data_IF_818922320257
#
_entry.id   IF_818922320257
#
_cell.length_a   1.000
_cell.length_b   1.000
_cell.length_c   1.000
_cell.angle_alpha   90.00
_cell.angle_beta   90.00
_cell.angle_gamma   90.00
#
_symmetry.space_group_name_H-M   'P 1'
#
loop_
_entity.id
_entity.type
_entity.pdbx_description
1 polymer ?
#
# COMPACT_ATOMS: atom_id res chain seq x y z
N UNK A 1 -3.52 -22.85 2.45
CA UNK A 1 -3.78 -21.32 1.65
C UNK A 1 -4.11 -21.00 0.56
N UNK A 2 -3.47 -22.07 -0.51
CA UNK A 2 -3.91 -22.19 -2.23
C UNK A 2 -5.52 -22.08 -2.09
N UNK A 3 -5.97 -23.28 -1.39
CA UNK A 3 -7.74 -23.18 -1.91
C UNK A 3 -8.46 -22.35 -1.31
N UNK A 4 -7.95 -21.00 -0.28
CA UNK A 4 -8.34 -20.37 0.42
C UNK A 4 -8.41 -18.56 -0.30
N UNK A 5 -7.20 -18.33 -0.94
CA UNK A 5 -7.17 -17.54 -1.91
C UNK A 5 -7.81 -18.27 -3.13
N UNK A 6 -8.06 -19.51 -4.07
CA UNK A 6 -8.82 -19.61 -4.87
C UNK A 6 -9.96 -19.55 -4.80
N UNK A 7 -10.68 -20.02 -3.69
CA UNK A 7 -12.05 -19.46 -2.54
C UNK A 7 -12.49 -18.09 -3.22
N UNK A 8 -11.47 -17.10 -2.62
CA UNK A 8 -11.84 -15.97 -2.29
C UNK A 8 -12.12 -15.16 -3.45
N UNK A 9 -10.72 -15.18 -4.69
CA UNK A 9 -10.50 -14.94 -5.79
C UNK A 9 -11.59 -15.08 -6.44
N UNK A 10 -12.25 -16.61 -6.88
CA UNK A 10 -13.45 -16.55 -7.80
C UNK A 10 -14.29 -15.78 -7.16
N UNK A 11 -14.98 -16.12 -5.59
CA UNK A 11 -15.68 -15.16 -4.83
C UNK A 11 -16.09 -13.72 -5.82
N UNK A 12 -15.02 -12.66 -5.50
CA UNK A 12 -14.81 -11.13 -6.01
C UNK A 12 -15.19 -11.08 -7.59
N UNK A 13 -15.19 -12.05 -8.52
CA UNK A 13 -15.14 -12.29 -10.06
C UNK A 13 -17.49 -12.83 -10.09
N UNK A 14 -17.34 -14.17 -9.16
CA UNK A 14 -18.83 -14.11 -9.10
C UNK A 14 -19.72 -13.11 -8.81
N UNK A 15 -19.26 -12.49 -7.85
CA UNK A 15 -20.10 -11.44 -6.77
C UNK A 15 -19.88 -10.31 -8.05
N UNK A 16 -20.77 -8.80 -8.15
CA UNK A 16 -20.25 -7.78 -8.69
C UNK A 16 -19.35 -6.75 -7.98
N UNK A 17 -18.73 -6.92 -7.16
CA UNK A 17 -18.14 -6.10 -6.31
C UNK A 17 -16.49 -5.98 -6.95
N UNK A 18 -15.62 -7.21 -7.66
CA UNK A 18 -14.48 -7.26 -8.22
C UNK A 18 -14.57 -6.74 -9.55
N UNK A 19 -15.65 -7.29 -10.18
CA UNK A 19 -16.09 -5.80 -11.32
C UNK A 19 -16.10 -4.48 -11.28
N UNK A 20 -16.93 -4.46 -10.30
CA UNK A 20 -17.42 -2.86 -10.04
C UNK A 20 -15.75 -2.06 -9.08
N UNK A 21 -15.49 -2.60 -8.76
CA UNK A 21 -13.51 -2.10 -8.47
C UNK A 21 -12.80 -2.03 -9.75
N UNK A 22 -12.66 -3.08 -10.09
CA UNK A 22 -11.73 -2.95 -11.84
C UNK A 22 -12.42 -2.12 -12.71
N UNK A 23 -13.78 -2.05 -12.83
CA UNK A 23 -14.16 -1.07 -13.73
C UNK A 23 -14.20 0.44 -13.06
N UNK A 24 -14.39 0.88 -11.87
CA UNK A 24 -14.29 2.61 -12.02
C UNK A 24 -12.74 2.07 -11.59
N UNK A 25 -11.96 1.79 -11.08
CA UNK A 25 -10.19 1.75 -11.11
C UNK A 25 -10.00 2.43 -12.97
N UNK A 26 -10.48 1.39 -13.65
CA UNK A 26 -10.28 1.95 -15.19
C UNK A 26 -10.74 2.92 -15.31
N UNK A 27 -11.80 2.99 -15.13
CA UNK A 27 -12.59 4.36 -16.08
C UNK A 27 -11.90 5.85 -15.14
N UNK A 28 -11.59 5.72 -13.97
CA UNK A 28 -11.03 7.10 -13.74
C UNK A 28 -9.40 7.24 -14.30
N UNK A 29 -9.05 6.04 -14.36
CA UNK A 29 -7.68 6.25 -15.11
C UNK A 29 -7.46 6.49 -16.31
N UNK A 30 -8.87 5.65 -16.87
CA UNK A 30 -8.79 6.05 -18.52
C UNK A 30 -9.21 7.47 -18.83
N UNK A 31 -10.24 7.91 -17.56
CA UNK A 31 -10.48 9.44 -18.12
C UNK A 31 -8.79 10.06 -17.82
N UNK A 32 -7.90 10.20 -16.69
CA UNK A 32 -6.84 11.19 -16.61
C UNK A 32 -6.04 10.70 -17.80
N UNK A 33 -6.15 9.76 -18.36
CA UNK A 33 -4.93 9.29 -19.27
C UNK A 33 -5.32 9.97 -20.83
N UNK A 34 -7.10 9.97 -21.22
CA UNK A 34 -7.68 10.88 -21.96
C UNK A 34 -7.33 12.15 -21.74
N UNK A 35 -7.52 13.15 -20.78
CA UNK A 35 -7.36 14.44 -20.30
C UNK A 35 -5.69 15.11 -20.56
N UNK A 36 -5.00 14.15 -19.93
CA UNK A 36 -3.76 14.44 -19.82
C UNK A 36 -3.05 13.80 -20.65
N UNK A 37 -2.77 12.97 -21.40
CA UNK A 37 -1.83 11.93 -22.33
C UNK A 37 -2.61 12.23 -23.53
N UNK A 38 -3.42 11.80 -24.24
CA UNK A 38 -4.48 12.11 -25.38
C UNK A 38 -4.66 13.36 -26.09
N UNK A 39 -5.43 13.94 -25.09
CA UNK A 39 -5.78 15.50 -25.56
C UNK A 39 -4.84 16.25 -25.52
N UNK A 40 -4.23 16.49 -24.12
CA UNK A 40 -2.72 17.43 -24.04
C UNK A 40 -1.65 17.12 -24.52
N UNK A 41 -1.28 15.90 -24.57
CA UNK A 41 0.28 15.30 -25.27
C UNK A 41 1.03 15.19 -24.00
N UNK A 42 0.69 15.39 -22.69
CA UNK A 42 2.11 14.89 -21.41
C UNK A 42 2.10 13.53 -21.88
N UNK A 43 3.68 13.42 -22.06
CA UNK A 43 4.23 12.17 -21.83
C UNK A 43 4.48 11.30 -21.16
N UNK A 44 3.86 11.65 -19.79
CA UNK A 44 4.28 11.42 -18.27
C UNK A 44 2.94 10.47 -17.73
N UNK A 45 2.63 9.49 -17.81
CA UNK A 45 1.86 8.86 -16.72
C UNK A 45 2.24 8.48 -15.02
N UNK A 46 2.98 9.05 -14.66
CA UNK A 46 3.18 9.62 -13.36
C UNK A 46 2.30 10.62 -12.83
N UNK A 47 1.90 11.75 -13.78
CA UNK A 47 1.08 12.66 -13.80
C UNK A 47 -0.25 12.17 -13.27
N UNK A 48 -1.17 11.03 -14.09
CA UNK A 48 -2.25 9.80 -14.38
C UNK A 48 -2.47 9.61 -13.00
N UNK A 49 -1.34 8.70 -12.39
CA UNK A 49 -1.24 7.97 -10.95
C UNK A 49 -1.43 8.66 -10.09
N UNK A 50 -0.63 10.23 -9.69
CA UNK A 50 -0.32 10.71 -8.67
C UNK A 50 -2.33 11.70 -8.96
N UNK A 51 -2.75 12.11 -9.88
CA UNK A 51 -4.20 12.38 -9.94
C UNK A 51 -4.89 11.41 -9.03
N UNK A 52 -4.81 10.02 -9.35
CA UNK A 52 -5.75 8.80 -9.18
C UNK A 52 -5.13 8.33 -7.80
N UNK A 53 -4.28 8.68 -7.33
CA UNK A 53 -3.66 7.97 -5.95
C UNK A 53 -4.62 8.70 -4.79
N UNK A 54 -5.71 9.62 -4.87
CA UNK A 54 -6.85 9.66 -3.95
C UNK A 54 -8.10 8.48 -4.40
N UNK A 55 -8.60 8.34 -5.69
CA UNK A 55 -8.94 7.23 -5.91
C UNK A 55 -9.41 6.22 -4.45
N UNK A 56 -8.06 5.12 -4.29
CA UNK A 56 -8.03 4.57 -3.85
C UNK A 56 -8.33 4.49 -2.01
N UNK A 57 -8.91 5.90 -1.48
CA UNK A 57 -9.71 6.08 -0.34
C UNK A 57 -11.52 5.80 -0.74
N UNK A 58 -11.56 5.54 -1.69
CA UNK A 58 -12.71 4.99 -2.40
C UNK A 58 -12.75 3.53 -2.76
N UNK A 59 -11.87 3.28 -3.57
CA UNK A 59 -12.10 1.77 -4.08
C UNK A 59 -11.99 0.58 -3.03
N UNK A 60 -10.47 1.19 -2.20
CA UNK A 60 -10.11 0.14 -1.41
C UNK A 60 -11.23 -0.29 -0.36
N UNK A 61 -11.89 1.24 0.21
CA UNK A 61 -13.22 0.27 1.33
C UNK A 61 -13.97 -1.17 0.69
N UNK A 62 -14.34 -0.37 -0.63
CA UNK A 62 -15.43 -0.76 -1.85
C UNK A 62 -15.15 -2.40 -1.52
N UNK A 63 -13.37 -2.84 -1.55
CA UNK A 63 -12.93 -4.05 -1.61
C UNK A 63 -12.85 -4.70 -0.58
N UNK A 64 -12.54 -4.26 0.10
CA UNK A 64 -12.52 -4.55 1.75
C UNK A 64 -13.38 -5.08 2.72
N UNK A 65 -14.45 -4.70 2.23
CA UNK A 65 -15.24 -4.16 3.68
C UNK A 65 -16.09 -5.38 4.23
N UNK A 66 -16.35 -6.40 2.82
CA UNK A 66 -17.06 -7.43 3.29
C UNK A 66 -15.86 -8.79 3.47
N UNK A 67 -14.41 -8.42 3.44
CA UNK A 67 -13.67 -9.78 3.62
C UNK A 67 -14.16 -10.66 4.91
N UNK A 68 -14.01 -9.64 5.77
CA UNK A 68 -14.12 -10.05 7.25
C UNK A 68 -15.22 -10.03 8.25
N UNK A 69 -15.70 -8.62 7.92
CA UNK A 69 -16.93 -8.09 8.36
C UNK A 69 -18.19 -8.51 8.15
N UNK A 70 -18.23 -9.69 6.89
CA UNK A 70 -19.56 -10.17 6.71
C UNK A 70 -19.46 -11.15 7.21
N UNK A 71 -18.37 -12.47 7.42
CA UNK A 71 -18.27 -13.30 7.89
C UNK A 71 -18.68 -13.12 9.50
N UNK A 72 -18.45 -12.25 9.82
CA UNK A 72 -18.69 -11.97 11.37
C UNK A 72 -19.94 -12.11 11.74
N UNK A 73 -21.03 -10.98 10.71
CA UNK A 73 -21.97 -10.41 10.57
C UNK A 73 -22.74 -11.81 10.55
N UNK A 74 -22.61 -13.16 10.05
CA UNK A 74 -22.82 -14.34 9.27
C UNK A 74 -22.84 -15.11 10.46
N UNK A 75 -21.81 -15.10 11.10
CA UNK A 75 -21.28 -16.03 12.17
C UNK A 75 -20.36 -17.46 11.76
N UNK A 76 -20.08 -17.02 10.15
CA UNK A 76 -19.42 -18.06 9.39
C UNK A 76 -17.70 -18.03 10.07
N UNK A 77 -17.36 -17.37 10.89
CA UNK A 77 -16.13 -16.96 10.79
C UNK A 77 -15.88 -17.86 12.38
N UNK A 78 -17.08 -18.38 12.85
CA UNK A 78 -16.66 -19.91 13.73
C UNK A 78 -16.45 -21.18 13.26
N UNK A 79 -17.16 -21.14 11.60
CA UNK A 79 -16.45 -22.40 11.13
C UNK A 79 -14.65 -22.52 10.52
N UNK A 80 -14.46 -21.47 10.25
CA UNK A 80 -13.37 -21.00 9.76
C UNK A 80 -11.99 -21.30 11.66
N UNK A 81 -12.34 -20.77 12.53
CA UNK A 81 -11.86 -20.73 13.89
C UNK A 81 -11.18 -21.88 14.56
N UNK A 82 -12.78 -22.84 14.15
CA UNK A 82 -12.97 -24.46 14.14
C UNK A 82 -12.03 -25.46 13.18
N UNK A 83 -11.43 -24.49 12.17
CA UNK A 83 -10.98 -25.36 11.39
C UNK A 83 -9.53 -26.00 11.35
N UNK A 84 -8.59 -26.96 11.07
CA UNK A 84 -7.87 -26.96 11.62
C UNK A 84 -6.23 -26.20 10.92
N UNK A 85 -7.21 -24.82 9.81
CA UNK A 85 -5.88 -24.10 9.63
C UNK A 85 -5.62 -23.08 10.32
N UNK A 86 -4.53 -22.59 10.17
CA UNK A 86 -3.99 -21.89 10.99
C UNK A 86 -4.20 -20.49 10.61
N UNK A 87 -4.55 -19.30 11.78
CA UNK A 87 -5.33 -17.84 11.41
C UNK A 87 -4.14 -16.84 10.20
N UNK A 88 -3.30 -17.32 10.50
CA UNK A 88 -2.08 -16.47 9.68
C UNK A 88 -2.30 -16.75 8.34
N UNK A 89 -2.64 -18.54 7.81
CA UNK A 89 -2.66 -18.92 6.58
C UNK A 89 -4.26 -18.34 5.95
N UNK A 90 -5.14 -18.06 6.83
CA UNK A 90 -6.66 -17.52 6.54
C UNK A 90 -6.38 -16.21 5.98
N UNK A 91 -5.66 -15.07 6.85
CA UNK A 91 -5.75 -14.38 6.57
C UNK A 91 -4.51 -13.86 5.37
N UNK A 92 -3.35 -14.29 5.11
CA UNK A 92 -2.61 -14.25 4.07
C UNK A 92 -3.32 -14.90 2.51
N UNK A 93 -4.24 -15.71 2.97
CA UNK A 93 -4.79 -16.31 1.71
C UNK A 93 -6.35 -14.84 0.86
N UNK A 94 -6.47 -14.42 2.00
CA UNK A 94 -8.14 -13.54 1.93
C UNK A 94 -7.29 -12.29 1.47
N UNK A 95 -5.73 -11.89 2.19
CA UNK A 95 -5.24 -10.70 1.35
C UNK A 95 -4.70 -10.55 -0.24
N UNK A 96 -3.66 -12.12 -0.22
CA UNK A 96 -3.65 -12.13 -1.34
C UNK A 96 -4.77 -12.62 -2.75
N UNK A 97 -5.64 -12.32 -2.35
CA UNK A 97 -6.82 -12.70 -3.32
C UNK A 97 -6.96 -11.54 -3.88
N UNK A 98 -7.14 -10.29 -2.73
CA UNK A 98 -7.43 -9.25 -2.81
C UNK A 98 -6.21 -8.25 -3.96
N UNK A 99 -5.09 -8.52 -3.05
CA UNK A 99 -4.11 -7.88 -4.19
C UNK A 99 -4.27 -8.54 -5.63
N UNK A 100 -4.63 -9.43 -5.59
CA UNK A 100 -4.49 -10.25 -7.12
C UNK A 100 -5.35 -9.28 -7.73
N UNK A 101 -6.62 -9.11 -7.51
CA UNK A 101 -7.78 -8.33 -8.04
C UNK A 101 -7.08 -6.98 -8.84
N UNK A 102 -6.33 -5.86 -7.47
CA UNK A 102 -6.03 -5.09 -7.99
C UNK A 102 -4.68 -5.37 -8.62
N UNK A 103 -3.59 -6.15 -8.33
CA UNK A 103 -2.82 -6.54 -9.55
C UNK A 103 -3.39 -6.71 -10.79
N UNK A 104 -4.63 -6.77 -11.29
CA UNK A 104 -5.00 -6.97 -12.48
C UNK A 104 -5.08 -5.82 -13.33
N UNK A 105 -5.78 -4.59 -12.59
CA UNK A 105 -5.63 -3.50 -12.62
C UNK A 105 -4.71 -2.84 -13.14
N UNK A 106 -3.36 -2.81 -12.27
CA UNK A 106 -2.19 -2.24 -12.59
C UNK A 106 -1.66 -2.96 -13.85
N UNK A 107 -1.62 -4.22 -14.44
CA UNK A 107 -1.17 -5.00 -15.11
C UNK A 107 -1.86 -4.15 -16.48
N UNK A 108 -3.33 -3.89 -16.73
CA UNK A 108 -4.08 -3.01 -17.23
C UNK A 108 -3.44 -1.90 -17.69
N UNK A 109 -3.63 -0.95 -16.43
CA UNK A 109 -2.31 0.53 -16.43
C UNK A 109 -1.04 0.21 -17.52
N UNK A 110 -0.40 -1.05 -16.86
CA UNK A 110 0.78 -1.00 -17.79
C UNK A 110 0.94 -0.87 -19.05
N UNK A 111 0.08 -1.42 -19.64
CA UNK A 111 -0.44 -1.26 -21.12
C UNK A 111 -0.02 0.28 -21.64
N UNK A 112 -0.76 1.46 -20.75
CA UNK A 112 -0.44 2.67 -21.26
C UNK A 112 0.23 3.29 -21.51
N UNK A 113 2.03 2.97 -21.11
CA UNK A 113 3.08 3.41 -21.28
C UNK A 113 3.92 2.86 -22.74
N UNK A 114 3.12 1.58 -22.76
CA UNK A 114 3.64 0.43 -24.43
C UNK A 114 2.51 1.25 -25.17
N UNK A 115 1.62 1.84 -25.28
CA UNK A 115 0.46 2.48 -26.00
C UNK A 115 0.95 4.13 -26.45
N UNK A 116 1.25 4.81 -25.98
CA UNK A 116 2.06 6.31 -25.42
C UNK A 116 3.56 6.15 -26.37
N UNK A 117 4.34 5.03 -25.81
CA UNK A 117 5.32 4.88 -26.70
C UNK A 117 5.20 4.39 -28.74
N UNK A 118 4.18 4.36 -29.03
CA UNK A 118 4.12 4.57 -30.12
C UNK A 118 3.70 5.91 -31.27
N UNK A 119 3.04 6.63 -30.13
CA UNK A 119 3.11 8.05 -30.67
C UNK A 119 4.02 8.72 -30.28
N UNK A 120 4.87 8.58 -29.43
CA UNK A 120 6.21 9.27 -29.05
C UNK A 120 6.62 9.14 -28.04
N UNK A 121 8.11 9.57 -27.85
CA UNK A 121 8.89 9.18 -26.84
C UNK A 121 8.58 9.54 -25.37
N UNK A 122 8.26 8.28 -24.60
CA UNK A 122 8.08 7.90 -23.24
C UNK A 122 8.89 7.60 -22.35
N UNK A 123 9.43 8.35 -21.62
CA UNK A 123 10.32 7.62 -20.38
C UNK A 123 9.37 6.34 -19.34
N UNK A 124 9.83 5.37 -20.46
CA UNK A 124 9.35 4.19 -19.92
C UNK A 124 9.73 3.48 -18.56
N UNK A 125 10.64 3.81 -18.38
CA UNK A 125 11.84 3.56 -16.61
C UNK A 125 11.01 4.50 -15.63
N UNK A 126 11.16 5.75 -16.33
CA UNK A 126 9.91 6.55 -14.74
C UNK A 126 8.54 5.91 -14.73
N UNK A 127 7.69 5.69 -15.94
CA UNK A 127 6.28 5.20 -16.02
C UNK A 127 6.12 4.10 -15.14
N UNK A 128 6.84 2.68 -15.28
CA UNK A 128 7.08 1.50 -14.68
C UNK A 128 7.44 1.66 -13.30
N UNK A 129 8.27 2.55 -12.97
CA UNK A 129 8.81 3.02 -11.70
C UNK A 129 7.44 3.33 -10.53
N UNK A 130 6.85 4.60 -11.46
CA UNK A 130 5.74 5.27 -11.04
C UNK A 130 4.46 4.18 -10.42
N UNK A 131 4.16 3.19 -11.53
CA UNK A 131 3.17 1.90 -11.73
C UNK A 131 3.59 1.16 -10.54
N UNK A 132 5.00 0.62 -10.00
CA UNK A 132 5.49 -0.19 -9.02
C UNK A 132 4.87 0.43 -8.29
N UNK A 133 5.22 2.11 -7.64
CA UNK A 133 4.85 2.92 -6.64
C UNK A 133 3.64 2.81 -6.33
N UNK A 134 2.75 2.97 -7.17
CA UNK A 134 1.32 2.95 -7.04
C UNK A 134 0.56 1.38 -6.54
N UNK A 135 1.29 0.56 -7.35
CA UNK A 135 0.69 -0.92 -6.94
C UNK A 135 1.28 -1.26 -5.26
N UNK A 136 2.79 -0.56 -4.72
CA UNK A 136 2.58 -1.12 -3.44
C UNK A 136 2.16 -0.21 -2.94
N UNK A 137 1.80 1.52 -2.94
CA UNK A 137 0.65 2.32 -2.12
C UNK A 137 -0.64 1.66 -1.74
N UNK A 138 -1.36 0.90 -2.76
CA UNK A 138 -2.72 -0.04 -3.06
C UNK A 138 -2.58 -1.21 -2.04
N UNK A 139 -1.50 -2.18 -2.29
CA UNK A 139 -1.52 -3.04 -1.32
C UNK A 139 -1.69 -2.80 -0.16
N UNK A 140 -0.58 -1.67 0.49
CA UNK A 140 -0.74 -1.52 2.10
C UNK A 140 -2.00 -0.87 2.07
N UNK A 141 -3.15 0.01 1.51
CA UNK A 141 -4.29 0.31 1.74
C UNK A 141 -5.04 -0.67 1.63
N UNK A 142 -5.42 -2.08 0.87
CA UNK A 142 -5.67 -3.01 0.89
C UNK A 142 -5.13 -4.10 2.54
N UNK A 143 -4.46 -3.57 3.02
CA UNK A 143 -3.45 -4.14 4.34
C UNK A 143 -4.21 -3.57 4.90
N UNK A 144 -4.62 -2.24 5.02
CA UNK A 144 -5.30 -1.23 6.23
C UNK A 144 -6.86 -1.23 6.07
N UNK A 145 -7.46 -1.82 5.32
CA UNK A 145 -8.70 -1.83 4.83
C UNK A 145 -9.16 -3.37 5.35
N UNK A 146 -8.16 -4.46 5.03
CA UNK A 146 -8.39 -5.60 5.57
C UNK A 146 -8.61 -5.65 7.26
N UNK A 147 -7.10 -4.98 7.82
CA UNK A 147 -7.31 -4.95 9.41
C UNK A 147 -8.55 -4.20 9.96
N UNK A 148 -9.07 -3.35 9.27
CA UNK A 148 -10.43 -2.42 10.01
C UNK A 148 -11.43 -3.71 9.57
N UNK A 149 -11.53 -4.62 8.53
CA UNK A 149 -12.88 -5.55 8.31
C UNK A 149 -12.44 -6.34 9.61
N UNK A 150 -11.50 -6.45 10.04
CA UNK A 150 -11.10 -7.64 11.07
C UNK A 150 -11.56 -6.92 12.51
N UNK A 151 -11.73 -5.96 12.56
CA UNK A 151 -12.26 -5.28 14.41
C UNK A 151 -13.34 -5.14 13.80
N UNK A 152 -14.17 -4.94 12.51
CA UNK A 152 -15.60 -4.69 12.67
C UNK A 152 -16.31 -5.98 12.16
N UNK A 153 -17.89 -5.06 13.13
CA UNK A 153 -19.07 -6.37 12.94
C UNK A 153 -19.79 -5.89 11.61
N UNK A 154 -19.72 -5.05 11.27
CA UNK A 154 -20.88 -4.06 10.32
C UNK A 154 -19.88 -4.08 8.97
N UNK A 155 -20.29 -4.27 7.76
CA UNK A 155 -20.01 -4.04 6.37
C UNK A 155 -20.09 -2.56 6.16
N UNK A 156 -20.95 -1.95 6.63
CA UNK A 156 -21.32 -0.19 6.72
C UNK A 156 -20.00 0.45 7.18
N UNK A 157 -20.09 -0.30 8.65
CA UNK A 157 -19.06 0.44 9.57
C UNK A 157 -17.28 0.15 9.38
N UNK A 158 -16.78 -1.11 8.66
CA UNK A 158 -15.57 -0.86 7.81
C UNK A 158 -15.29 -0.27 7.19
N UNK A 159 -17.00 -0.23 5.80
CA UNK A 159 -16.23 0.60 5.11
C UNK A 159 -15.64 2.10 5.34
N UNK A 160 -16.51 2.61 6.16
CA UNK A 160 -16.55 4.07 6.65
C UNK A 160 -15.58 4.56 7.39
N UNK A 161 -15.17 3.51 8.38
CA UNK A 161 -13.72 3.48 8.99
C UNK A 161 -12.73 3.23 8.41
N UNK A 162 -12.32 2.41 7.19
CA UNK A 162 -11.46 2.49 6.03
C UNK A 162 -11.12 3.41 5.20
N UNK A 163 -12.30 4.31 4.70
CA UNK A 163 -11.96 5.33 4.55
C UNK A 163 -11.63 6.54 5.06
N UNK A 164 -12.15 6.70 6.19
CA UNK A 164 -11.59 7.72 7.41
C UNK A 164 -9.90 7.31 7.49
N UNK A 165 -9.62 6.29 7.55
CA UNK A 165 -8.62 5.85 7.92
C UNK A 165 -7.38 5.98 6.81
N UNK A 166 -8.07 5.87 5.71
CA UNK A 166 -7.20 6.09 4.12
C UNK A 166 -6.95 7.84 3.77
N UNK A 167 -8.59 8.53 4.37
CA UNK A 167 -8.34 9.93 4.20
C UNK A 167 -7.44 10.82 4.93
N UNK A 168 -7.52 10.12 6.30
CA UNK A 168 -6.32 10.46 7.61
C UNK A 168 -5.09 10.45 6.96
N UNK A 169 -5.17 9.13 6.56
CA UNK A 169 -3.50 8.87 6.05
C UNK A 169 -3.22 9.93 4.78
N UNK A 170 -3.74 10.13 3.73
CA UNK A 170 -3.41 11.12 2.67
C UNK A 170 -3.99 12.23 3.00
N UNK A 171 -4.17 12.84 3.88
CA UNK A 171 -4.15 14.71 4.78
C UNK A 171 -2.98 14.58 5.65
N UNK A 172 -2.26 13.64 6.02
CA UNK A 172 -1.60 12.99 7.03
C UNK A 172 -0.10 14.70 6.93
N UNK A 173 0.63 14.58 5.40
CA UNK A 173 1.33 15.53 5.38
C UNK A 173 1.31 17.01 5.85
N UNK A 174 -0.31 17.49 5.20
CA UNK A 174 -0.88 18.41 5.35
C UNK A 174 -1.26 18.76 6.93
N UNK A 175 -1.59 17.94 7.66
CA UNK A 175 -1.82 18.02 9.45
C UNK A 175 -0.46 18.18 9.83
N UNK A 176 0.67 17.02 9.46
CA UNK A 176 1.81 17.48 10.18
C UNK A 176 2.76 18.69 9.62
N UNK A 177 2.10 19.13 8.78
CA UNK A 177 2.97 20.73 8.52
C UNK A 177 1.90 21.89 9.08
N UNK A 178 0.47 21.58 9.44
CA UNK A 178 0.21 22.48 10.13
C UNK A 178 0.86 22.66 11.65
N UNK A 179 1.10 21.36 12.35
CA UNK A 179 1.16 21.25 13.91
C UNK A 179 2.91 21.69 13.70
N UNK A 180 3.66 21.56 13.23
CA UNK A 180 5.32 22.14 13.20
C UNK A 180 5.66 21.79 11.19
N UNK A 181 6.43 22.90 11.29
CA UNK A 181 7.41 23.26 10.38
C UNK A 181 8.15 22.15 10.71
N UNK A 182 9.25 22.53 11.54
CA UNK A 182 10.76 22.73 12.39
C UNK A 182 10.60 20.76 12.60
N UNK A 183 9.69 19.63 12.83
CA UNK A 183 9.81 17.95 12.50
C UNK A 183 10.34 17.87 14.34
N UNK A 184 8.98 17.87 15.04
CA UNK A 184 8.83 17.52 16.10
C UNK A 184 8.83 15.93 16.53
N UNK A 185 9.00 15.38 17.99
CA UNK A 185 8.57 13.81 17.68
C UNK A 185 7.36 13.70 17.75
N UNK A 186 6.31 14.41 17.48
CA UNK A 186 4.70 14.10 17.27
C UNK A 186 4.64 13.86 16.35
N UNK A 187 5.11 14.93 15.21
CA UNK A 187 5.13 14.90 13.65
C UNK A 187 5.91 13.76 12.90
N UNK A 188 7.05 13.18 13.31
CA UNK A 188 7.70 12.21 13.08
C UNK A 188 6.95 10.67 13.38
N UNK A 189 5.74 10.55 14.48
CA UNK A 189 5.01 9.32 15.37
C UNK A 189 3.67 9.67 13.98
N UNK A 190 3.24 10.41 13.41
CA UNK A 190 2.10 10.85 12.60
C UNK A 190 2.64 10.91 11.15
N UNK A 191 3.93 10.68 10.62
CA UNK A 191 4.58 10.25 9.18
C UNK A 191 4.71 9.35 9.77
N UNK A 192 4.70 8.49 10.21
CA UNK A 192 4.60 7.02 10.16
C UNK A 192 3.27 6.08 9.58
N UNK A 193 2.21 7.02 9.66
CA UNK A 193 0.41 6.72 9.58
C UNK A 193 0.59 7.19 8.04
N UNK A 194 1.90 8.16 7.06
CA UNK A 194 1.22 8.78 5.93
C UNK A 194 1.93 7.48 4.43
N UNK A 195 0.75 7.06 3.96
CA UNK A 195 0.97 6.21 2.83
C UNK A 195 1.16 6.75 1.87
N UNK A 196 0.63 8.34 1.62
CA UNK A 196 0.94 8.73 0.31
C UNK A 196 2.26 9.24 0.08
N UNK A 197 2.97 10.17 0.92
CA UNK A 197 3.77 10.72 0.42
C UNK A 197 5.42 9.73 0.28
N UNK A 198 5.44 8.57 0.76
CA UNK A 198 6.03 7.24 0.01
C UNK A 198 5.79 7.22 -1.40
N UNK A 199 4.91 7.46 -1.95
CA UNK A 199 4.64 7.15 -3.19
C UNK A 199 4.97 8.51 -4.11
N UNK A 200 5.10 9.71 -3.86
CA UNK A 200 5.55 10.67 -4.53
C UNK A 200 6.91 10.54 -4.79
N UNK A 201 7.65 10.03 -4.18
CA UNK A 201 8.79 9.65 -4.42
C UNK A 201 9.03 8.65 -5.90
N UNK A 202 8.05 7.86 -6.35
CA UNK A 202 7.98 7.03 -7.24
C UNK A 202 7.41 8.09 -8.34
N UNK A 203 6.56 8.73 -8.26
CA UNK A 203 5.75 9.39 -9.32
C UNK A 203 7.52 9.91 -9.10
N UNK A 204 7.71 10.70 -8.74
CA UNK A 204 9.35 11.70 -9.46
C UNK A 204 10.19 10.59 -10.32
N UNK A 205 9.71 9.45 -10.19
CA UNK A 205 11.31 9.08 -11.33
C UNK A 205 12.19 7.95 -10.41
N UNK A 206 11.82 8.52 -8.94
CA UNK A 206 12.60 7.86 -7.91
C UNK A 206 12.57 6.48 -7.39
N UNK A 207 13.19 5.67 -7.90
CA UNK A 207 12.77 3.97 -7.51
C UNK A 207 13.65 4.24 -5.94
N UNK A 208 12.74 4.63 -5.00
CA UNK A 208 12.97 4.18 -3.25
C UNK A 208 12.95 3.10 -2.58
N UNK A 209 13.96 2.29 -2.26
CA UNK A 209 14.25 1.37 -1.59
C UNK A 209 13.56 1.43 -0.06
N UNK A 210 13.92 2.98 0.50
CA UNK A 210 12.87 3.12 2.11
C UNK A 210 11.68 3.20 1.44
N UNK A 211 11.05 3.81 0.60
CA UNK A 211 9.90 3.89 0.08
C UNK A 211 8.83 2.29 0.37
N UNK A 212 9.92 1.54 -0.43
CA UNK A 212 9.39 0.11 -0.85
C UNK A 212 9.33 -0.49 0.89
N UNK A 213 10.15 -0.46 1.30
CA UNK A 213 10.67 -1.16 2.30
C UNK A 213 9.52 -0.61 3.37
N UNK A 214 9.30 0.58 3.54
CA UNK A 214 8.45 1.10 4.48
C UNK A 214 6.58 0.14 3.65
N UNK A 215 6.17 0.29 3.04
CA UNK A 215 5.31 -0.78 2.19
C UNK A 215 5.22 -2.00 2.46
N UNK A 216 6.30 -2.25 2.15
CA UNK A 216 6.35 -3.95 2.62
C UNK A 216 6.02 -3.94 4.28
N UNK A 217 6.68 -3.79 5.33
CA UNK A 217 6.40 -3.33 6.88
C UNK A 217 5.38 -3.40 6.82
N UNK A 218 4.67 -2.73 6.58
CA UNK A 218 3.13 -1.57 7.23
C UNK A 218 2.67 -2.46 6.69
N UNK A 219 2.81 -2.98 5.11
CA UNK A 219 1.72 -4.27 5.25
C UNK A 219 1.83 -5.75 5.82
N UNK A 220 2.81 -6.26 6.08
CA UNK A 220 3.19 -7.19 7.33
C UNK A 220 2.77 -6.78 8.50
N UNK A 221 2.72 -5.84 9.23
CA UNK A 221 2.52 -5.50 10.43
C UNK A 221 0.57 -5.28 10.29
N UNK A 222 0.03 -4.99 9.53
CA UNK A 222 -1.38 -4.98 9.35
C UNK A 222 -2.09 -6.50 9.16
N UNK A 223 -1.14 -7.38 8.38
CA UNK A 223 -1.45 -8.61 7.94
C UNK A 223 -1.53 -9.35 9.95
N UNK A 224 0.10 -8.92 10.07
CA UNK A 224 -0.08 -9.18 11.09
C UNK A 224 -0.88 -9.31 12.34
N UNK A 225 -1.59 -7.64 13.00
CA UNK A 225 -2.54 -7.14 13.53
C UNK A 225 -3.76 -7.42 12.91
N UNK A 226 -3.72 -8.02 12.19
CA UNK A 226 -5.26 -8.82 11.47
C UNK A 226 -5.11 -10.04 12.38
N UNK A 227 -4.08 -11.02 12.19
CA UNK A 227 -4.14 -12.21 12.38
C UNK A 227 -4.53 -12.13 13.79
N UNK A 228 -4.25 -11.31 14.85
CA UNK A 228 -3.82 -11.06 16.08
C UNK A 228 -5.47 -11.04 16.97
N UNK A 229 -5.95 -10.05 15.52
CA UNK A 229 -7.43 -9.75 16.13
C UNK A 229 -8.24 -11.00 16.13
N UNK A 230 -8.43 -11.99 14.72
CA UNK A 230 -9.24 -13.13 14.66
C UNK A 230 -8.60 -13.76 16.00
N UNK A 231 -7.18 -14.17 16.51
CA UNK A 231 -6.79 -14.89 17.10
C UNK A 231 -7.57 -14.74 18.86
N UNK A 232 -7.85 -13.66 18.90
CA UNK A 232 -7.94 -12.81 20.16
C UNK A 232 -9.53 -13.90 20.29
N UNK A 233 -10.38 -13.40 19.04
CA UNK A 233 -11.78 -14.04 19.06
C UNK A 233 -11.60 -15.56 19.68
N UNK A 234 -10.78 -16.31 18.93
CA UNK A 234 -10.71 -17.89 19.27
C UNK A 234 -9.99 -18.07 21.07
N UNK A 235 -9.46 -17.07 21.68
CA UNK A 235 -9.43 -17.38 23.09
C UNK A 235 -10.37 -17.12 24.07
N UNK A 236 -11.24 -16.14 23.49
CA UNK A 236 -12.82 -15.81 24.32
C UNK A 236 -13.47 -16.72 24.54
N UNK A 237 -13.40 -18.00 24.29
CA UNK A 237 -13.90 -19.53 24.39
C UNK A 237 -13.22 -19.99 25.82
N UNK A 238 -12.17 -20.02 26.09
CA UNK A 238 -10.95 -20.93 27.26
C UNK A 238 -11.20 -19.61 28.16
N UNK A 239 -11.27 -20.70 29.39
CA UNK A 239 -11.16 -19.98 30.86
C UNK A 239 -9.40 -19.42 31.33
N UNK A 240 -8.44 -19.79 30.39
CA UNK A 240 -6.86 -19.70 30.84
C UNK A 240 -6.27 -18.43 29.81
N UNK A 241 -7.31 -17.41 30.01
CA UNK A 241 -6.90 -16.44 29.35
C UNK A 241 -6.06 -15.01 29.92
N UNK A 242 -5.48 -15.05 31.18
CA UNK A 242 -4.74 -13.82 31.26
C UNK A 242 -3.75 -14.32 30.75
N UNK A 243 -2.66 -15.45 30.62
CA UNK A 243 -1.81 -15.84 29.96
C UNK A 243 -1.07 -15.33 28.46
N UNK A 244 -2.52 -15.97 27.68
CA UNK A 244 -2.08 -15.45 26.46
C UNK A 244 -2.93 -14.13 25.95
N UNK A 245 -3.06 -13.33 26.42
CA UNK A 245 -3.02 -12.00 26.22
C UNK A 245 -2.42 -11.47 26.07
N UNK A 246 -1.46 -11.73 27.43
CA UNK A 246 -0.54 -10.64 27.76
C UNK A 246 0.89 -11.00 26.60
N UNK A 247 0.87 -12.60 25.94
CA UNK A 247 1.72 -12.79 25.25
C UNK A 247 1.41 -12.17 23.95
N UNK A 248 -0.44 -12.29 23.71
CA UNK A 248 -0.57 -11.89 22.06
C UNK A 248 -0.07 -9.86 22.08
N UNK A 249 -0.32 -9.53 23.55
CA UNK A 249 0.43 -8.12 23.63
C UNK A 249 1.91 -7.88 23.49
N UNK A 250 2.53 -8.57 24.07
CA UNK A 250 3.95 -9.15 23.74
C UNK A 250 4.50 -9.07 22.48
N UNK A 251 3.58 -10.18 22.00
CA UNK A 251 4.39 -10.37 20.06
C UNK A 251 3.61 -9.03 19.04
N UNK A 252 3.02 -8.18 19.61
CA UNK A 252 2.16 -6.90 18.61
C UNK A 252 3.69 -6.25 19.13
N UNK A 253 3.76 -5.29 20.08
CA UNK A 253 5.06 -4.64 20.75
C UNK A 253 6.39 -5.13 20.00
N UNK A 254 6.21 -6.38 20.22
CA UNK A 254 7.81 -6.97 19.20
C UNK A 254 7.52 -6.89 17.72
N UNK A 255 6.60 -6.69 16.94
CA UNK A 255 6.46 -7.00 15.39
C UNK A 255 6.51 -5.37 15.24
N UNK A 256 5.97 -4.59 16.31
CA UNK A 256 6.01 -3.27 15.97
C UNK A 256 7.87 -2.54 16.33
N UNK A 257 8.28 -2.81 17.12
CA UNK A 257 9.86 -2.41 17.63
C UNK A 257 10.26 -3.36 16.19
N UNK A 258 10.42 -4.56 15.77
CA UNK A 258 10.83 -4.82 14.37
C UNK A 258 10.35 -4.18 12.99
N UNK A 259 9.35 -3.65 12.83
CA UNK A 259 9.13 -2.82 11.80
C UNK A 259 9.64 -1.23 11.97
N UNK A 260 10.14 -0.42 12.91
CA UNK A 260 10.74 0.81 13.48
C UNK A 260 11.98 0.08 12.71
N UNK A 261 12.70 -0.88 13.86
CA UNK A 261 13.81 -0.97 13.52
C UNK A 261 14.51 -1.19 11.89
N UNK A 262 13.66 -2.05 11.35
CA UNK A 262 13.64 -2.22 10.21
C UNK A 262 13.70 -1.09 8.98
N UNK A 263 12.88 0.05 9.20
CA UNK A 263 12.55 1.26 8.77
C UNK A 263 13.67 2.10 9.41
N UNK A 264 14.19 2.55 10.15
CA UNK A 264 15.56 2.94 10.80
C UNK A 264 16.61 3.03 10.21
N UNK A 265 17.18 1.30 9.60
CA UNK A 265 18.03 0.87 9.17
C UNK A 265 17.52 1.23 8.00
N UNK A 266 16.95 0.71 6.86
CA UNK A 266 16.61 1.64 5.89
C UNK A 266 17.47 2.69 5.36
N UNK A 267 16.65 3.83 6.46
CA UNK A 267 16.69 4.94 6.18
C UNK A 267 18.26 5.70 6.92
N UNK A 268 18.56 4.40 7.71
CA UNK A 268 20.07 5.32 7.87
C UNK A 268 21.48 5.09 6.69
N UNK A 269 20.69 3.85 5.12
CA UNK A 269 21.70 3.37 4.61
C UNK A 269 21.68 4.89 3.84
N UNK A 270 23.28 5.18 2.84
CA UNK A 270 23.22 6.56 1.93
C UNK A 270 22.48 6.56 0.59
N UNK A 271 22.17 7.54 0.78
CA UNK A 271 20.82 7.30 -0.79
C UNK A 271 21.55 6.64 -1.51
N UNK A 272 22.70 6.99 -1.76
CA UNK A 272 23.77 6.22 -2.82
C UNK A 272 23.31 4.39 -3.36
N UNK A 273 22.96 3.76 -2.45
CA UNK A 273 22.56 2.99 -2.43
C UNK A 273 20.37 2.46 -1.85
N UNK A 274 19.97 3.43 -1.80
CA UNK A 274 18.64 3.12 -1.44
C UNK A 274 17.52 3.76 -2.89
N UNK A 275 18.44 5.12 -3.66
CA UNK A 275 17.98 5.68 -4.76
C UNK A 275 18.22 5.62 -5.81
N UNK A 276 17.23 5.45 -6.41
CA UNK A 276 17.87 4.81 -8.22
C UNK A 276 16.78 5.81 -9.07
N UNK A 277 17.88 6.83 -10.07
CA UNK A 277 17.26 7.65 -10.48
C UNK A 277 16.98 7.16 -11.83
N UNK A 278 15.60 6.79 -12.21
CA UNK A 278 15.35 6.51 -13.69
C UNK A 278 14.37 7.33 -13.92
N UNK A 279 14.29 8.71 -13.22
CA UNK A 279 14.01 10.36 -14.81
C UNK A 279 14.43 10.39 -15.84
N UNK A 280 13.26 10.68 -16.96
CA UNK A 280 14.06 10.96 -17.93
C UNK A 280 14.88 11.74 -18.35
N UNK A 281 15.58 12.88 -17.44
CA UNK A 281 16.33 14.03 -17.07
C UNK A 281 17.59 13.73 -15.99
N UNK A 282 17.51 12.51 -15.67
CA UNK A 282 18.31 12.26 -14.45
C UNK A 282 18.36 13.67 -13.55
N UNK A 283 17.36 13.86 -13.09
CA UNK A 283 17.63 15.29 -12.17
C UNK A 283 18.01 14.78 -10.51
N UNK A 284 17.88 13.34 -10.14
CA UNK A 284 18.88 13.30 -9.14
C UNK A 284 19.65 12.76 -8.96
N UNK A 285 20.45 12.59 -10.40
CA UNK A 285 21.89 11.98 -10.18
C UNK A 285 22.67 12.89 -10.86
N UNK A 286 24.30 13.02 -10.12
CA UNK A 286 25.45 13.91 -10.99
C UNK A 286 25.43 13.12 -12.34
N UNK A 287 25.46 14.42 -13.34
CA UNK A 287 26.26 14.16 -14.44
C UNK A 287 27.57 13.52 -14.35
N UNK A 288 28.34 12.62 -15.40
CA UNK A 288 29.55 12.56 -15.68
C UNK A 288 30.37 13.48 -15.85
N UNK A 289 30.05 15.06 -16.29
CA UNK A 289 31.04 15.75 -15.96
C UNK A 289 31.28 16.14 -14.49
N UNK A 290 30.35 16.38 -14.09
CA UNK A 290 30.23 16.48 -12.48
C UNK A 290 31.38 15.62 -11.73
N UNK A 291 30.59 14.99 -11.88
CA UNK A 291 31.73 13.48 -11.03
C UNK A 291 32.98 13.95 -11.29
N UNK A 292 33.34 13.65 -12.95
CA UNK A 292 34.62 13.72 -13.29
C UNK A 292 35.26 15.21 -12.88
N UNK A 293 34.70 16.03 -12.40
CA UNK A 293 35.25 17.21 -12.15
C UNK A 293 35.35 17.17 -10.42
N UNK A 294 34.56 16.51 -9.77
CA UNK A 294 34.45 16.13 -8.15
C UNK A 294 35.60 15.27 -8.40
N UNK A 295 36.16 14.25 -8.86
CA UNK A 295 36.90 13.52 -9.11
C UNK A 295 38.19 13.70 -8.90
N UNK A 296 38.76 15.04 -10.29
CA UNK A 296 39.89 15.56 -10.06
C UNK A 296 40.27 16.83 -8.76
N UNK A 297 38.94 17.02 -7.88
CA UNK A 297 39.64 18.55 -6.98
C UNK A 297 40.51 17.21 -5.96
N UNK A 298 41.94 17.50 -5.92
CA UNK A 298 42.51 17.27 -4.81
C UNK A 298 42.53 17.51 -3.55
N UNK A 299 41.88 18.86 -3.07
CA UNK A 299 41.72 19.49 -1.94
C UNK A 299 40.24 18.98 -1.31
N UNK A 300 40.54 18.32 0.13
CA UNK A 300 39.87 17.97 1.26
C UNK A 300 38.87 19.56 1.90
N UNK A 301 37.52 19.47 1.41
CA UNK A 301 37.04 20.41 1.70
C UNK A 301 36.75 20.17 3.39
#
# INVERSE_FOLDING_TARGET
MLAIFKREFKSYFQNVIGWLFVAALLAVYGLYFYVYNLKNGYPYISYDLNGIGFIMMIAVPILTMRSLSDEKKTKTDQLMLTSPVSVGRIVAGKYLAMAAVYTIDIALFALSPLVLSIYGKVALSEAYVALFGYWLYGLSCIAVGLFISSISESVIISAILTFAALFLSYMMQSITGLISSSGNLLTKVLNCFDLYTPFENFVSGCFSVTSAAYYVTVTLLLCFLTTQSIQKRRWAFSKKMIGTGAFSAGMIVVMCAICVVVNLVVTALPAKYTSIDCSATKLYSLTNDTKDRVSKLDEDI
#
